data_IF_342115223781
#
_entry.id   IF_342115223781
#
_cell.length_a   1.000
_cell.length_b   1.000
_cell.length_c   1.000
_cell.angle_alpha   90.00
_cell.angle_beta   90.00
_cell.angle_gamma   90.00
#
_symmetry.space_group_name_H-M   'P 1'
#
loop_
_entity.id
_entity.type
_entity.pdbx_description
1 polymer ?
#
# COMPACT_ATOMS: atom_id res chain seq x y z
N UNK A 1 15.55 -21.21 -10.56
CA UNK A 1 14.74 -20.91 -11.91
C UNK A 1 13.28 -19.63 -10.82
N UNK A 2 13.58 -18.86 -10.94
CA UNK A 2 12.47 -18.35 -10.31
C UNK A 2 11.39 -17.79 -10.86
N UNK A 3 9.88 -17.65 -9.82
CA UNK A 3 8.85 -17.37 -10.25
C UNK A 3 8.32 -15.91 -10.40
N UNK A 4 8.00 -15.72 -11.95
CA UNK A 4 8.13 -14.64 -12.55
C UNK A 4 7.04 -13.60 -11.45
N UNK A 5 7.06 -13.33 -10.56
CA UNK A 5 6.11 -12.71 -9.96
C UNK A 5 5.63 -11.70 -8.92
N UNK A 6 4.79 -11.05 -9.38
CA UNK A 6 4.83 -9.61 -9.25
C UNK A 6 4.05 -9.32 -8.20
N UNK A 7 4.71 -8.37 -7.24
CA UNK A 7 3.48 -7.74 -5.48
C UNK A 7 3.47 -6.63 -5.92
N UNK A 8 2.06 -6.40 -5.77
CA UNK A 8 0.97 -5.45 -5.65
C UNK A 8 0.69 -5.17 -3.90
N UNK A 9 0.47 -3.76 -3.34
CA UNK A 9 -0.17 -3.11 -2.21
C UNK A 9 -1.01 -2.98 -2.59
N UNK A 10 -2.61 -3.54 -2.10
CA UNK A 10 -4.02 -2.31 -2.26
C UNK A 10 -4.09 -1.49 -1.04
N UNK A 11 -3.95 -0.05 -1.49
CA UNK A 11 -4.43 0.59 -0.06
C UNK A 11 -6.04 0.70 -0.35
N UNK A 12 -6.73 0.04 0.39
CA UNK A 12 -8.25 0.15 0.36
C UNK A 12 -8.60 0.35 1.85
N UNK A 13 -9.88 0.59 2.45
CA UNK A 13 -10.26 1.27 3.22
C UNK A 13 -11.83 0.49 3.94
N UNK A 14 -11.95 0.35 5.09
CA UNK A 14 -12.80 -1.13 5.54
C UNK A 14 -14.01 -0.34 5.87
N UNK A 15 -14.50 0.51 5.24
CA UNK A 15 -15.97 1.67 5.15
C UNK A 15 -16.37 1.15 3.92
N UNK A 16 -15.65 0.28 2.77
CA UNK A 16 -15.86 -0.02 1.26
C UNK A 16 -16.41 -1.37 1.86
N UNK A 17 -16.10 -1.99 2.53
CA UNK A 17 -16.59 -3.25 3.07
C UNK A 17 -18.24 -3.65 3.78
N UNK A 18 -18.23 -2.72 4.27
CA UNK A 18 -19.54 -2.50 4.68
C UNK A 18 -20.38 -3.70 5.92
N UNK A 19 -19.00 -4.22 6.66
CA UNK A 19 -19.06 -4.81 7.50
C UNK A 19 -19.78 -4.19 8.60
N UNK A 20 -20.35 -5.28 9.73
CA UNK A 20 -20.92 -4.74 11.06
C UNK A 20 -19.91 -4.47 11.79
N UNK A 21 -20.41 -3.17 12.71
CA UNK A 21 -18.73 -2.54 13.87
C UNK A 21 -18.44 -3.73 14.42
N UNK A 22 -18.60 -4.68 14.89
CA UNK A 22 -18.23 -5.50 15.97
C UNK A 22 -17.55 -6.49 15.32
N UNK A 23 -17.11 -6.60 13.63
CA UNK A 23 -16.45 -7.73 12.84
C UNK A 23 -15.29 -7.48 13.33
N UNK A 24 -15.06 -8.69 13.56
CA UNK A 24 -13.29 -9.33 13.80
C UNK A 24 -12.62 -9.03 12.59
N UNK A 25 -10.93 -9.60 12.86
CA UNK A 25 -9.71 -9.34 11.27
C UNK A 25 -10.34 -10.82 10.46
N UNK A 26 -10.97 -12.07 11.22
CA UNK A 26 -11.02 -12.68 10.47
C UNK A 26 -12.30 -12.79 9.53
N UNK A 27 -13.53 -12.02 9.89
CA UNK A 27 -14.06 -11.69 9.14
C UNK A 27 -13.90 -10.70 8.13
N UNK A 28 -13.74 -9.50 8.37
CA UNK A 28 -12.67 -8.48 7.31
C UNK A 28 -11.61 -8.62 6.15
N UNK A 29 -11.14 -10.08 6.72
CA UNK A 29 -9.75 -10.37 5.96
C UNK A 29 -10.94 -11.63 4.70
N UNK A 30 -11.79 -12.50 5.15
CA UNK A 30 -12.71 -12.92 4.10
C UNK A 30 -13.20 -11.98 2.95
N UNK A 31 -13.87 -10.76 3.74
CA UNK A 31 -14.22 -9.98 2.61
C UNK A 31 -13.34 -8.97 1.95
N UNK A 32 -11.80 -8.71 1.78
CA UNK A 32 -11.04 -8.58 1.13
C UNK A 32 -10.67 -9.96 0.55
N UNK A 33 -10.39 -10.69 0.83
CA UNK A 33 -9.99 -11.82 -0.49
C UNK A 33 -11.36 -12.34 -1.02
N UNK A 34 -12.43 -11.80 -1.25
CA UNK A 34 -13.79 -12.29 -1.97
C UNK A 34 -13.74 -11.16 -2.99
N UNK A 35 -13.24 -9.91 -2.63
CA UNK A 35 -13.52 -8.29 -3.14
C UNK A 35 -12.40 -8.69 -4.46
N UNK A 36 -11.05 -9.31 -3.76
CA UNK A 36 -10.23 -9.22 -4.79
C UNK A 36 -9.78 -10.35 -5.82
N UNK A 37 -10.28 -11.51 -5.64
CA UNK A 37 -10.69 -12.21 -6.26
C UNK A 37 -11.46 -12.35 -7.22
N UNK A 38 -12.97 -11.48 -6.74
CA UNK A 38 -14.03 -10.89 -7.83
C UNK A 38 -13.26 -10.18 -8.75
N UNK A 39 -12.08 -8.90 -8.42
CA UNK A 39 -11.53 -8.01 -9.41
C UNK A 39 -10.32 -8.30 -10.19
N UNK A 40 -9.39 -9.03 -9.30
CA UNK A 40 -8.31 -9.51 -10.43
C UNK A 40 -8.38 -11.21 -10.67
N UNK A 41 -9.37 -11.89 -10.33
CA UNK A 41 -9.07 -13.51 -10.76
C UNK A 41 -9.77 -13.63 -11.89
N UNK A 42 -9.32 -14.10 -13.29
CA UNK A 42 -9.35 -14.27 -14.12
C UNK A 42 -10.18 -15.81 -14.21
N UNK A 43 -10.90 -16.52 -15.10
CA UNK A 43 -11.62 -17.27 -15.44
C UNK A 43 -10.29 -18.51 -16.08
N UNK A 44 -9.34 -18.00 -17.03
CA UNK A 44 -8.71 -18.55 -17.75
C UNK A 44 -7.12 -18.34 -17.67
N UNK A 45 -6.82 -18.83 -16.19
CA UNK A 45 -5.69 -19.43 -15.76
C UNK A 45 -4.20 -18.84 -15.39
N UNK A 46 -4.16 -17.53 -16.27
CA UNK A 46 -2.88 -16.65 -15.55
C UNK A 46 -3.28 -15.27 -15.60
N UNK A 47 -2.83 -14.65 -14.90
CA UNK A 47 -1.18 -15.10 -13.73
C UNK A 47 -2.56 -15.21 -12.49
N UNK A 48 -1.85 -16.47 -12.13
CA UNK A 48 -2.29 -16.62 -10.47
C UNK A 48 -2.01 -15.76 -9.48
N UNK A 49 -3.63 -15.42 -8.77
CA UNK A 49 -3.69 -14.84 -7.56
C UNK A 49 -3.68 -15.61 -6.77
N UNK A 50 -2.09 -14.96 -5.30
CA UNK A 50 -2.10 -15.20 -4.46
C UNK A 50 -2.63 -13.90 -3.39
N UNK A 51 -2.71 -13.97 -2.45
CA UNK A 51 -3.26 -13.40 -1.56
C UNK A 51 -2.14 -13.48 -0.41
N UNK A 52 -1.47 -12.21 -0.36
CA UNK A 52 0.01 -12.59 1.13
C UNK A 52 -0.73 -12.30 2.71
N UNK A 53 -1.76 -11.19 2.63
CA UNK A 53 -2.11 -10.56 4.15
C UNK A 53 -2.41 -9.38 3.80
N UNK A 54 -3.27 -8.66 4.66
CA UNK A 54 -4.23 -7.94 4.91
C UNK A 54 -3.66 -7.46 6.70
N UNK A 55 -3.60 -5.93 6.24
CA UNK A 55 -3.27 -5.27 7.88
C UNK A 55 -4.23 -4.18 7.53
N UNK A 56 -4.93 -3.95 8.98
CA UNK A 56 -6.23 -2.82 9.06
C UNK A 56 -5.26 -1.60 10.53
N UNK A 57 -5.80 -0.60 10.03
CA UNK A 57 -5.34 0.32 11.03
C UNK A 57 -6.89 0.94 11.94
N UNK A 58 -7.55 -0.06 11.64
CA UNK A 58 -8.95 0.31 13.10
C UNK A 58 -8.64 -0.81 13.42
N UNK A 59 -8.72 -1.92 13.22
CA UNK A 59 -8.53 -3.12 14.22
C UNK A 59 -6.89 -3.10 14.86
N UNK A 60 -6.28 -2.64 14.26
CA UNK A 60 -5.04 -2.25 14.37
C UNK A 60 -4.07 -4.54 14.73
N UNK A 61 -4.75 -5.16 13.95
CA UNK A 61 -4.59 -6.28 13.52
C UNK A 61 -3.85 -6.98 11.96
N UNK A 62 -2.95 -7.78 11.96
CA UNK A 62 -2.37 -8.42 11.04
C UNK A 62 -3.01 -9.79 10.27
N UNK A 63 -3.21 -10.33 8.98
CA UNK A 63 -3.37 -11.52 8.88
C UNK A 63 -2.62 -11.52 7.62
N UNK A 64 -1.67 -12.42 8.07
CA UNK A 64 -0.15 -12.25 6.74
C UNK A 64 0.16 -14.30 6.82
N UNK A 65 0.41 -14.27 5.52
CA UNK A 65 1.00 -15.93 4.99
C UNK A 65 2.23 -16.17 5.93
N UNK A 66 2.67 -17.44 6.66
CA UNK A 66 4.23 -17.40 7.43
C UNK A 66 4.37 -18.26 6.52
N UNK A 67 4.31 -18.74 4.97
CA UNK A 67 4.76 -19.90 4.32
C UNK A 67 5.60 -19.70 3.50
N UNK A 68 7.03 -20.10 4.12
CA UNK A 68 8.49 -19.98 2.94
C UNK A 68 7.86 -20.01 1.37
N UNK A 69 6.89 -20.32 0.76
CA UNK A 69 6.72 -20.37 -0.76
C UNK A 69 6.45 -18.89 -1.10
N UNK A 70 5.50 -18.15 -0.09
CA UNK A 70 5.28 -16.72 -0.51
C UNK A 70 6.32 -15.85 0.38
N UNK A 71 7.01 -14.69 -0.33
CA UNK A 71 7.63 -13.95 0.22
C UNK A 71 6.71 -12.32 0.34
N UNK A 72 6.17 -12.34 1.68
CA UNK A 72 6.14 -10.85 1.93
C UNK A 72 6.72 -9.99 1.73
N UNK A 73 6.38 -8.97 1.05
CA UNK A 73 7.13 -7.87 0.56
C UNK A 73 6.76 -6.50 2.01
N UNK A 74 5.94 -6.10 1.98
CA UNK A 74 5.25 -5.34 3.09
C UNK A 74 4.61 -5.64 4.18
N UNK A 75 3.69 -6.38 3.94
CA UNK A 75 2.79 -7.18 5.12
C UNK A 75 3.25 -8.17 5.92
N UNK A 76 3.90 -8.27 6.98
CA UNK A 76 4.63 -9.07 7.44
C UNK A 76 3.67 -10.01 9.24
N UNK A 77 3.63 -10.43 9.26
CA UNK A 77 3.32 -11.05 10.58
C UNK A 77 3.71 -9.97 11.48
N UNK A 78 2.61 -10.01 13.06
CA UNK A 78 2.92 -9.50 14.03
C UNK A 78 3.37 -7.63 13.77
N UNK A 79 3.43 -7.52 12.13
CA UNK A 79 3.23 -5.74 11.90
C UNK A 79 1.88 -5.34 11.85
N UNK A 80 1.92 -4.09 12.24
CA UNK A 80 0.79 -2.98 12.34
C UNK A 80 0.57 -2.31 10.97
N UNK A 81 -0.46 -1.55 10.41
CA UNK A 81 -0.34 -0.51 9.93
C UNK A 81 0.75 0.66 10.03
N UNK A 82 0.48 0.85 11.38
CA UNK A 82 1.77 2.13 11.33
C UNK A 82 3.26 1.54 10.94
N UNK A 83 2.95 0.32 11.24
CA UNK A 83 4.72 0.12 11.14
C UNK A 83 5.27 0.13 9.47
N UNK A 84 4.50 -0.44 8.81
CA UNK A 84 4.14 0.12 7.45
C UNK A 84 4.69 1.40 6.75
N UNK A 85 3.41 1.94 7.46
CA UNK A 85 3.51 3.85 6.80
C UNK A 85 4.67 4.44 7.15
N UNK A 86 5.49 3.86 8.37
CA UNK A 86 6.54 4.65 9.12
C UNK A 86 7.85 4.00 7.96
N UNK A 87 7.67 2.85 8.30
CA UNK A 87 8.81 2.70 7.30
C UNK A 87 8.89 2.78 5.75
N UNK A 88 7.51 2.88 5.06
CA UNK A 88 7.79 3.66 3.67
C UNK A 88 7.71 5.48 3.88
N UNK A 89 7.93 5.89 4.77
CA UNK A 89 7.99 7.25 5.37
C UNK A 89 9.40 7.63 5.20
N UNK A 90 9.97 6.25 6.20
CA UNK A 90 11.54 6.41 6.19
C UNK A 90 12.34 6.04 4.97
N UNK A 91 11.78 5.24 3.65
CA UNK A 91 12.07 4.67 2.50
C UNK A 91 12.33 6.05 1.83
N UNK A 92 11.31 6.79 1.89
CA UNK A 92 11.20 7.87 1.29
C UNK A 92 12.16 9.56 2.09
N UNK A 93 12.47 9.25 3.09
CA UNK A 93 13.51 10.01 3.98
C UNK A 93 12.08 11.03 4.53
N UNK A 94 11.33 11.20 4.86
CA UNK A 94 10.35 11.57 5.26
C UNK A 94 10.36 11.56 6.95
N UNK A 95 10.70 12.73 7.99
CA UNK A 95 11.19 12.62 9.55
C UNK A 95 10.10 12.10 9.81
N UNK A 96 10.17 10.60 10.84
CA UNK A 96 8.95 9.84 11.58
C UNK A 96 7.91 10.66 12.31
N UNK A 97 8.31 12.52 12.90
CA UNK A 97 7.27 13.14 13.65
C UNK A 97 6.59 13.68 12.48
N UNK A 98 6.57 13.80 11.32
CA UNK A 98 6.19 14.54 10.20
C UNK A 98 5.22 13.27 9.89
N UNK A 99 5.99 12.11 9.69
CA UNK A 99 4.94 10.84 9.04
C UNK A 99 3.58 10.10 10.52
N UNK A 100 4.22 10.15 11.97
CA UNK A 100 3.23 9.77 12.43
C UNK A 100 2.06 11.15 13.06
N UNK A 101 2.24 12.63 12.51
CA UNK A 101 1.43 13.23 12.57
C UNK A 101 0.44 13.31 11.64
N UNK A 102 0.92 12.95 10.49
CA UNK A 102 0.20 12.45 9.22
C UNK A 102 -0.52 11.70 9.02
N UNK A 103 -0.33 10.13 9.93
CA UNK A 103 -0.69 8.91 9.82
C UNK A 103 -2.12 9.33 11.12
N UNK A 104 -1.86 10.57 12.06
CA UNK A 104 -2.96 10.76 12.94
C UNK A 104 -3.70 11.63 12.23
N UNK A 105 -3.57 12.53 11.69
CA UNK A 105 -4.39 13.51 11.11
C UNK A 105 -5.00 13.70 9.25
N UNK A 106 -4.05 12.62 8.88
CA UNK A 106 -4.81 12.70 7.52
C UNK A 106 -4.11 13.73 6.71
N UNK A 107 -3.86 14.81 7.20
CA UNK A 107 -3.08 15.81 6.01
C UNK A 107 -1.64 15.59 5.98
N UNK A 108 -1.61 15.81 4.68
CA UNK A 108 0.00 15.85 4.18
C UNK A 108 0.68 16.76 3.65
N UNK A 109 0.43 18.41 4.37
CA UNK A 109 1.00 19.54 3.90
C UNK A 109 2.46 19.68 4.10
N UNK A 110 2.71 19.03 5.73
CA UNK A 110 4.09 18.64 5.93
C UNK A 110 4.86 17.74 5.43
N UNK A 111 4.18 16.91 4.71
CA UNK A 111 5.28 15.80 4.07
C UNK A 111 5.63 16.50 2.50
N UNK A 112 4.71 17.24 2.37
CA UNK A 112 4.26 17.46 0.61
C UNK A 112 5.64 18.38 0.90
N UNK A 113 5.59 19.23 1.74
CA UNK A 113 6.46 20.70 1.87
C UNK A 113 7.77 19.67 1.62
N UNK A 114 7.98 19.05 2.89
CA UNK A 114 9.10 18.12 2.90
C UNK A 114 9.93 17.22 1.33
N UNK A 115 8.66 16.95 0.81
CA UNK A 115 9.12 16.55 -0.69
C UNK A 115 9.49 17.23 -1.49
N UNK A 116 8.69 18.46 -1.22
CA UNK A 116 9.07 19.17 -2.40
C UNK A 116 10.86 19.87 -2.19
N UNK A 117 11.15 20.18 -0.78
CA UNK A 117 12.43 20.76 -0.78
C UNK A 117 13.35 19.86 -1.04
N UNK A 118 13.31 18.80 -0.70
CA UNK A 118 13.89 17.26 -1.15
C UNK A 118 14.11 17.95 -2.56
N UNK A 119 13.05 17.73 -2.98
CA UNK A 119 13.22 17.66 -4.82
C UNK A 119 14.02 19.03 -5.54
N UNK A 120 13.44 19.94 -4.44
CA UNK A 120 14.71 21.23 -5.41
C UNK A 120 15.98 20.91 -4.54
N UNK A 121 16.65 20.48 -3.67
CA UNK A 121 17.74 20.10 -3.11
C UNK A 121 18.27 18.94 -4.85
N UNK A 122 17.76 18.04 -4.82
CA UNK A 122 18.05 17.03 -5.88
C UNK A 122 18.12 17.82 -7.16
N UNK A 123 17.31 18.94 -7.59
CA UNK A 123 17.35 19.43 -9.03
C UNK A 123 18.46 20.46 -8.66
N UNK A 124 19.13 21.19 -7.78
CA UNK A 124 20.31 22.34 -7.29
C UNK A 124 21.46 21.08 -7.91
N UNK A 125 21.20 20.01 -7.69
CA UNK A 125 22.73 19.11 -7.18
C UNK A 125 22.40 18.21 -8.61
N UNK A 126 21.70 18.68 -9.69
CA UNK A 126 21.39 18.23 -11.16
C UNK A 126 21.22 16.69 -10.96
N UNK A 127 20.66 15.82 -9.71
CA UNK A 127 20.41 14.89 -9.58
C UNK A 127 19.03 14.56 -10.14
N UNK A 128 18.70 14.40 -11.48
CA UNK A 128 17.05 14.70 -12.59
C UNK A 128 16.54 13.42 -11.60
N UNK A 129 17.50 12.20 -11.41
CA UNK A 129 16.95 11.00 -11.78
C UNK A 129 16.38 11.03 -9.81
N UNK A 130 16.76 10.97 -9.07
CA UNK A 130 16.17 11.17 -7.56
C UNK A 130 15.18 12.70 -7.66
N UNK A 131 15.28 13.68 -8.05
CA UNK A 131 14.21 14.32 -8.41
C UNK A 131 12.89 14.16 -9.18
N UNK A 132 12.95 13.10 -10.17
CA UNK A 132 12.03 12.23 -11.00
C UNK A 132 11.03 11.28 -10.00
N UNK A 133 12.30 10.49 -9.08
CA UNK A 133 11.64 9.49 -8.42
C UNK A 133 10.62 10.14 -7.05
N UNK A 134 11.08 11.25 -6.63
CA UNK A 134 10.66 11.71 -5.39
C UNK A 134 8.99 12.38 -6.26
N UNK A 135 8.96 13.15 -7.12
CA UNK A 135 7.96 13.90 -7.86
C UNK A 135 6.69 12.53 -7.92
N UNK A 136 7.20 11.75 -8.90
CA UNK A 136 6.01 10.49 -9.00
C UNK A 136 5.60 10.08 -7.44
N UNK A 137 5.65 9.94 -6.11
CA UNK A 137 4.84 10.00 -5.08
C UNK A 137 4.19 10.99 -4.55
N UNK A 138 4.15 12.49 -5.10
CA UNK A 138 3.20 13.54 -4.31
C UNK A 138 1.56 13.29 -4.75
N UNK A 139 1.61 12.88 -6.16
CA UNK A 139 0.10 12.59 -7.03
C UNK A 139 -0.60 11.56 -5.75
N UNK A 140 0.25 10.50 -5.45
CA UNK A 140 -0.20 9.39 -5.02
C UNK A 140 -0.48 9.78 -2.91
N UNK A 141 0.68 10.63 -2.43
CA UNK A 141 0.53 11.16 -1.08
C UNK A 141 -0.91 12.13 -1.06
N UNK A 142 -1.11 12.78 -2.26
CA UNK A 142 -2.05 14.07 -1.72
C UNK A 142 -3.35 13.29 -1.80
N UNK A 143 -3.75 12.59 -3.36
CA UNK A 143 -5.04 11.80 -2.96
C UNK A 143 -5.27 11.01 -2.10
N UNK A 144 -3.72 10.17 -1.25
CA UNK A 144 -4.51 8.75 -0.83
C UNK A 144 -4.21 9.20 0.95
N UNK A 145 -3.21 10.22 1.27
CA UNK A 145 -2.85 10.57 2.43
C UNK A 145 -1.79 9.57 3.48
N UNK A 146 -0.91 8.69 2.27
CA UNK A 146 -0.13 7.44 2.31
C UNK A 146 1.15 7.73 1.63
N UNK A 147 2.19 7.83 1.87
CA UNK A 147 3.52 7.89 1.56
C UNK A 147 3.56 6.55 0.59
N UNK A 148 4.39 6.84 -0.18
CA UNK A 148 4.99 5.66 -1.34
C UNK A 148 3.80 5.65 -1.71
N UNK A 149 2.54 5.56 -1.55
CA UNK A 149 1.37 4.71 -2.51
C UNK A 149 0.90 5.95 -3.95
N UNK A 150 0.35 5.10 -4.74
CA UNK A 150 0.63 5.45 -6.00
C UNK A 150 -0.81 5.70 -6.89
N UNK A 151 -1.71 6.58 -7.32
CA UNK A 151 -2.54 6.87 -7.95
C UNK A 151 -3.28 4.83 -8.77
N UNK A 152 -4.53 4.58 -8.81
CA UNK A 152 -5.27 3.83 -9.22
C UNK A 152 -4.33 3.52 -10.84
N UNK A 153 -4.63 4.47 -11.49
CA UNK A 153 -4.27 4.45 -12.94
C UNK A 153 -2.34 3.90 -13.52
N UNK A 154 -2.04 3.89 -12.56
CA UNK A 154 -0.51 3.39 -12.46
C UNK A 154 -0.20 1.59 -12.40
N UNK A 155 -1.16 1.17 -11.82
CA UNK A 155 -1.50 0.03 -11.75
C UNK A 155 -1.52 -1.35 -12.68
N UNK A 156 -0.36 -1.53 -12.16
CA UNK A 156 0.14 -2.71 -13.53
C UNK A 156 0.15 -4.18 -13.22
N UNK A 157 0.03 -5.34 -13.01
CA UNK A 157 -0.50 -6.44 -13.09
C UNK A 157 1.08 -7.25 -13.43
N UNK A 158 2.20 -6.59 -14.21
CA UNK A 158 3.36 -6.97 -14.83
C UNK A 158 3.94 -6.07 -14.46
N UNK A 159 4.24 -4.66 -13.59
CA UNK A 159 4.83 -3.70 -13.50
C UNK A 159 5.69 -3.97 -12.21
N UNK A 160 6.64 -2.94 -11.46
CA UNK A 160 7.05 -2.87 -10.45
C UNK A 160 6.23 -3.39 -9.09
N UNK A 161 7.20 -3.57 -7.94
CA UNK A 161 6.64 -3.74 -6.91
C UNK A 161 5.97 -2.91 -6.49
N UNK A 162 4.54 -1.94 -6.35
CA UNK A 162 4.05 -0.78 -5.88
C UNK A 162 3.09 -0.93 -4.92
N UNK A 163 2.67 0.03 -4.00
CA UNK A 163 1.38 -0.16 -3.59
C UNK A 163 0.41 0.97 -4.28
N UNK A 164 -0.41 0.87 -4.72
CA UNK A 164 -1.57 1.83 -5.29
C UNK A 164 -2.83 2.09 -4.49
N UNK A 165 -3.36 3.32 -4.68
CA UNK A 165 -4.54 3.43 -3.77
C UNK A 165 -5.95 3.55 -4.85
N UNK A 166 -6.44 2.01 -4.01
CA UNK A 166 -7.03 0.91 -4.90
C UNK A 166 -8.72 1.64 -3.98
N UNK A 167 -8.74 2.59 -3.24
CA UNK A 167 -9.97 2.81 -2.62
C UNK A 167 -11.32 3.36 -3.77
N UNK A 168 -12.03 3.14 -2.97
CA UNK A 168 -13.03 3.76 -4.02
C UNK A 168 -13.66 5.45 -3.07
N UNK A 169 -13.63 5.40 -1.87
CA UNK A 169 -13.53 6.89 -1.34
C UNK A 169 -12.48 6.45 -0.36
N UNK A 170 -12.07 7.93 0.09
CA UNK A 170 -11.00 7.90 0.76
C UNK A 170 -12.06 8.52 2.83
N UNK A 171 -12.24 8.01 3.43
CA UNK A 171 -12.82 8.21 4.51
C UNK A 171 -11.74 8.41 5.58
N UNK A 172 -10.65 8.52 5.61
CA UNK A 172 -9.55 8.92 6.63
C UNK A 172 -8.84 7.95 7.10
N UNK A 173 -8.57 8.95 8.47
CA UNK A 173 -7.20 7.96 9.23
C UNK A 173 -8.46 6.94 10.20
N UNK A 174 -7.88 5.78 10.59
CA UNK A 174 -8.23 4.88 11.28
C UNK A 174 -9.44 3.86 10.77
N UNK A 175 -9.19 3.76 9.29
CA UNK A 175 -10.18 3.18 8.65
C UNK A 175 -9.27 2.45 7.33
N UNK A 176 -7.95 2.98 6.94
CA UNK A 176 -7.29 2.20 5.99
C UNK A 176 -7.00 0.54 6.29
N UNK A 177 -6.69 -0.19 5.22
CA UNK A 177 -6.37 -1.17 5.15
C UNK A 177 -5.21 -1.14 3.93
N UNK A 178 -4.06 -2.10 4.44
CA UNK A 178 -3.53 -2.34 3.46
C UNK A 178 -3.72 -4.22 2.83
N UNK A 179 -4.00 -4.55 1.61
CA UNK A 179 -3.78 -6.32 1.16
C UNK A 179 -2.86 -5.80 0.29
N UNK A 180 -1.65 -7.25 0.81
CA UNK A 180 -1.08 -7.71 -0.50
C UNK A 180 -1.31 -8.79 -0.99
N UNK A 181 -1.08 -8.47 -2.29
CA UNK A 181 -1.33 -9.24 -3.29
C UNK A 181 -0.11 -9.55 -4.22
N UNK A 182 -0.05 -11.13 -4.66
CA UNK A 182 1.05 -11.32 -6.06
C UNK A 182 0.46 -11.93 -7.29
N UNK A 183 0.90 -11.30 -8.08
CA UNK A 183 0.42 -12.22 -9.76
C UNK A 183 1.42 -13.08 -9.99
N UNK A 184 1.42 -14.69 -10.10
CA UNK A 184 2.13 -15.50 -10.23
C UNK A 184 2.08 -15.77 -11.96
N UNK A 185 3.08 -15.00 -13.27
CA UNK A 185 2.89 -15.32 -14.28
C UNK A 185 3.38 -16.74 -14.89
N UNK A 186 3.64 -17.71 -13.85
CA UNK A 186 4.20 -19.13 -14.07
C UNK A 186 5.49 -18.59 -14.84
N UNK A 187 6.19 -19.91 -15.80
CA UNK A 187 7.47 -19.54 -16.30
C UNK A 187 6.76 -19.83 -17.87
#
# INVERSE_FOLDING_TARGET
MGNDRRYKGLLLDEADFALPRDCDMEALTEAVEDYLVAEFSDEFDHPYLEIIGVVTEGLGETTACSSDRVRAVWVKPDMQFRDIFLGMATGLGIPEPLATTTLKTGRTDGIETHLENRIRAHVDDRDYDGAQKLMAHLPGLRSSGVPGVIEAGGFDTRGDDEIVDFRVNNYGPGQRLLAEIAFDWGQ
#
